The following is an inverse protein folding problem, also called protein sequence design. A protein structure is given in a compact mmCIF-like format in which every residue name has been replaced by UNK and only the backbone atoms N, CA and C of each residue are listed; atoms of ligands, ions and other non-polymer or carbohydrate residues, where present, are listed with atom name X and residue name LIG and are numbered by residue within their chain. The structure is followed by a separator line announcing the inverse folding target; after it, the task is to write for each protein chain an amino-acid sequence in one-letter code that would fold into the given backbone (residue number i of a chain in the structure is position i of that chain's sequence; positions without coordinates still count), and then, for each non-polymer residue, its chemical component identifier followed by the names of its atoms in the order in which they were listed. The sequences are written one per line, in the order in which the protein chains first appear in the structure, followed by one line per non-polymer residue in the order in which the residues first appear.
data_IF_887023141275
#
_entry.id   IF_887023141275
#
_cell.length_a   1.000
_cell.length_b   1.000
_cell.length_c   1.000
_cell.angle_alpha   90.00
_cell.angle_beta   90.00
_cell.angle_gamma   90.00
#
_symmetry.space_group_name_H-M   'P 1'
#
loop_
_entity.id
_entity.type
_entity.pdbx_description
1 polymer ?
#
# COMPACT_ATOMS: atom_id res chain seq x y z
N UNK A 1 17.74 2.65 -0.48
CA UNK A 1 18.43 2.75 -1.44
C UNK A 1 18.00 3.05 -2.44
N UNK A 2 17.70 3.82 -3.31
CA UNK A 2 17.30 4.41 -4.40
C UNK A 2 17.45 3.16 -5.51
N UNK A 3 17.17 3.25 -6.35
CA UNK A 3 16.86 2.27 -7.70
C UNK A 3 17.89 3.33 -9.11
N UNK A 4 18.53 2.38 -9.74
CA UNK A 4 19.26 2.78 -10.47
C UNK A 4 18.71 4.31 -11.45
N UNK A 5 17.23 3.81 -11.74
CA UNK A 5 16.72 4.60 -11.66
C UNK A 5 15.94 5.90 -11.44
N UNK A 6 16.72 6.20 -10.16
CA UNK A 6 16.15 7.45 -9.17
C UNK A 6 15.13 6.86 -8.61
N UNK A 7 14.13 5.73 -8.42
CA UNK A 7 12.80 5.25 -8.27
C UNK A 7 12.87 4.76 -6.48
N UNK A 8 12.10 5.06 -5.62
CA UNK A 8 12.10 4.57 -4.43
C UNK A 8 11.13 3.37 -4.06
N UNK A 9 11.29 2.71 -3.56
CA UNK A 9 10.46 1.66 -3.26
C UNK A 9 9.25 1.70 -1.97
N UNK A 10 7.88 1.74 -2.50
CA UNK A 10 6.69 2.00 -1.95
C UNK A 10 6.77 1.37 -0.77
N UNK A 11 6.75 1.90 0.41
CA UNK A 11 6.22 0.41 2.03
C UNK A 11 5.53 0.75 2.24
N UNK A 12 4.10 -0.47 2.50
CA UNK A 12 3.56 -0.59 3.42
C UNK A 12 3.41 -0.50 5.11
N UNK A 13 2.68 0.09 5.57
CA UNK A 13 2.69 0.06 7.06
C UNK A 13 1.05 -0.05 7.73
N UNK A 14 1.58 -1.24 8.20
CA UNK A 14 0.09 -1.78 9.05
C UNK A 14 -0.01 -1.44 10.43
N UNK A 15 -1.10 -1.11 11.03
CA UNK A 15 -0.77 -1.07 12.53
C UNK A 15 -2.07 -1.48 12.83
N UNK A 16 -1.96 -2.53 13.89
CA UNK A 16 -2.75 -3.23 14.73
C UNK A 16 -2.61 -3.31 16.11
N UNK A 17 -3.57 -2.99 16.98
CA UNK A 17 -3.41 -2.87 18.18
C UNK A 17 -2.08 -2.17 18.96
N UNK A 18 -1.98 -1.16 17.84
CA UNK A 18 -0.45 -0.36 18.87
C UNK A 18 1.08 -0.84 17.87
N UNK A 19 0.68 -2.73 17.40
CA UNK A 19 2.19 -3.29 16.73
C UNK A 19 2.30 -2.59 15.10
N UNK A 20 3.30 -2.60 14.78
CA UNK A 20 3.40 -1.95 13.50
C UNK A 20 4.25 -3.16 12.82
N UNK A 21 3.35 -3.47 11.54
CA UNK A 21 4.21 -4.32 10.88
C UNK A 21 4.39 -3.55 9.39
N UNK A 22 5.80 -3.49 8.66
CA UNK A 22 5.73 -2.30 7.15
C UNK A 22 6.02 -4.09 6.52
N UNK A 23 5.71 -3.83 5.38
CA UNK A 23 5.85 -4.47 4.03
C UNK A 23 6.18 -4.06 2.68
N UNK A 24 7.46 -4.38 2.06
CA UNK A 24 7.47 -3.23 0.94
C UNK A 24 6.40 -3.95 -0.50
N UNK A 25 5.21 -2.72 -0.86
CA UNK A 25 4.49 -3.02 -1.80
C UNK A 25 5.02 -3.58 -3.12
N UNK A 26 6.16 -4.39 -3.47
CA UNK A 26 6.93 -4.60 -4.85
C UNK A 26 6.41 -3.30 -5.46
N UNK A 27 6.31 -2.62 -5.49
CA UNK A 27 6.39 -1.23 -6.30
C UNK A 27 7.43 0.18 -6.24
N UNK A 28 7.89 0.52 -7.20
CA UNK A 28 8.56 1.75 -7.43
C UNK A 28 8.13 3.12 -7.45
N UNK A 29 8.28 3.84 -7.09
CA UNK A 29 7.91 5.27 -7.30
C UNK A 29 8.31 6.59 -7.72
N UNK A 30 8.73 7.00 -8.58
CA UNK A 30 9.37 8.45 -8.51
C UNK A 30 8.91 9.45 -7.62
N UNK A 31 9.96 9.59 -7.16
CA UNK A 31 9.30 10.69 -5.45
C UNK A 31 8.61 11.99 -5.51
N UNK A 32 8.83 12.48 -6.88
CA UNK A 32 8.51 13.26 -8.17
C UNK A 32 6.93 13.49 -7.87
N UNK A 33 6.70 12.62 -8.31
CA UNK A 33 4.99 11.90 -8.29
C UNK A 33 4.32 11.49 -7.35
N UNK A 34 4.88 11.16 -5.92
CA UNK A 34 4.08 10.99 -5.02
C UNK A 34 3.75 11.45 -3.99
N UNK A 35 2.87 11.78 -3.33
CA UNK A 35 2.01 12.98 -2.52
C UNK A 35 1.68 12.28 -1.07
N UNK A 36 2.81 11.95 -0.20
CA UNK A 36 3.00 11.24 1.40
C UNK A 36 1.49 11.93 1.89
N UNK A 37 0.77 13.06 1.82
CA UNK A 37 -0.50 13.85 2.63
C UNK A 37 -1.20 12.24 2.38
N UNK A 38 -1.74 12.46 0.52
CA UNK A 38 -2.77 11.82 0.34
C UNK A 38 -2.94 10.05 0.42
N UNK A 39 -1.23 9.46 -0.06
CA UNK A 39 -0.63 8.38 0.05
C UNK A 39 -1.18 7.84 -1.14
N UNK A 40 -0.94 8.97 -2.48
CA UNK A 40 -1.25 8.81 -3.68
C UNK A 40 -0.23 9.06 -4.97
N UNK A 41 -0.12 8.76 -6.19
CA UNK A 41 0.61 9.38 -6.38
C UNK A 41 -0.39 10.38 -7.68
N UNK A 42 0.62 12.06 -7.75
CA UNK A 42 -0.20 12.90 -8.33
C UNK A 42 -0.05 12.94 -9.88
N UNK A 43 -1.37 13.56 -10.46
CA UNK A 43 -1.07 14.06 -11.64
C UNK A 43 -2.41 13.23 -12.45
N UNK A 44 -2.24 13.11 -14.03
CA UNK A 44 -3.11 12.19 -14.50
C UNK A 44 -2.38 11.14 -15.65
N UNK A 45 -0.66 10.95 -15.41
CA UNK A 45 -0.26 10.62 -16.00
C UNK A 45 -0.12 8.95 -16.14
N UNK A 46 -0.63 7.72 -17.40
CA UNK A 46 -0.54 6.50 -17.33
C UNK A 46 0.00 5.68 -16.07
N UNK A 47 1.37 6.56 -15.72
CA UNK A 47 1.90 5.94 -14.36
C UNK A 47 1.34 6.36 -13.27
N UNK A 48 0.92 7.43 -13.35
CA UNK A 48 1.04 7.77 -11.83
C UNK A 48 -1.20 6.76 -11.80
N UNK A 49 -1.94 6.74 -12.35
CA UNK A 49 -2.85 6.14 -12.63
C UNK A 49 -2.48 4.54 -12.09
N UNK A 50 -1.37 4.00 -12.88
CA UNK A 50 -1.17 2.62 -12.88
C UNK A 50 -0.66 2.70 -10.99
N UNK A 51 0.19 3.06 -10.30
CA UNK A 51 0.88 3.53 -9.11
C UNK A 51 -0.75 3.71 -8.09
N UNK A 52 -1.44 4.30 -8.28
CA UNK A 52 -2.66 4.36 -7.96
C UNK A 52 -3.31 2.94 -8.13
N UNK A 53 -3.61 2.59 -8.69
CA UNK A 53 -4.36 0.97 -9.32
C UNK A 53 -3.95 -0.14 -7.89
N UNK A 54 -2.38 -0.01 -8.15
CA UNK A 54 -1.82 -1.17 -7.63
C UNK A 54 -1.46 -0.54 -5.46
N UNK A 55 -1.94 0.62 -5.55
CA UNK A 55 -2.46 0.80 -4.13
C UNK A 55 -3.52 0.70 -3.46
N UNK A 56 -4.24 0.80 -4.63
CA UNK A 56 -5.87 0.94 -4.30
C UNK A 56 -6.12 -0.94 -3.98
N UNK A 57 -5.42 -1.47 -4.60
CA UNK A 57 -5.83 -3.10 -4.75
C UNK A 57 -5.50 -3.66 -3.75
N UNK A 58 -3.62 -3.40 -3.01
CA UNK A 58 -3.53 -3.64 -1.44
C UNK A 58 -4.20 -3.07 -0.68
N UNK A 59 -4.89 -1.66 -0.57
CA UNK A 59 -5.86 -1.56 0.06
C UNK A 59 -6.89 -2.33 0.29
N UNK A 60 -7.54 -2.96 -0.86
CA UNK A 60 -9.09 -3.64 -0.41
C UNK A 60 -8.78 -5.25 -0.36
N UNK A 61 -7.05 -5.76 -0.55
CA UNK A 61 -6.58 -6.95 -0.29
C UNK A 61 -6.66 -6.96 1.05
N UNK A 62 -5.71 -6.22 1.51
CA UNK A 62 -5.66 -6.04 3.48
C UNK A 62 -7.05 -5.92 3.87
N UNK A 63 -7.50 -5.24 3.49
CA UNK A 63 -9.02 -4.91 4.17
C UNK A 63 -10.14 -6.56 4.01
N UNK A 64 -10.21 -6.84 2.87
CA UNK A 64 -10.49 -8.45 2.96
C UNK A 64 -9.88 -9.28 3.72
N UNK A 65 -8.37 -9.69 3.84
CA UNK A 65 -7.98 -10.56 4.85
C UNK A 65 -8.68 -9.95 6.31
N UNK A 66 -8.40 -8.91 6.29
CA UNK A 66 -8.51 -8.55 7.85
C UNK A 66 -10.35 -9.26 8.15
N UNK A 67 -11.13 -8.88 7.26
CA UNK A 67 -12.55 -8.92 7.35
C UNK A 67 -12.87 -10.47 7.36
N UNK A 68 -11.76 -11.62 6.67
CA UNK A 68 -11.42 -12.69 6.56
C UNK A 68 -11.44 -13.40 7.95
N UNK A 69 -10.32 -13.14 8.69
CA UNK A 69 -9.81 -13.19 10.18
C UNK A 69 -10.87 -12.79 11.12
N UNK A 70 -11.77 -11.72 11.41
CA UNK A 70 -12.54 -11.24 11.77
C UNK A 70 -13.65 -12.66 11.93
N UNK A 71 -14.06 -13.04 10.81
CA UNK A 71 -15.18 -13.53 10.14
C UNK A 71 -15.17 -15.23 10.87
N UNK A 72 -13.63 -15.41 11.00
CA UNK A 72 -13.35 -17.06 11.10
C UNK A 72 -12.96 -17.04 12.90
N UNK A 73 -12.70 -16.23 13.46
CA UNK A 73 -11.88 -15.83 14.73
C UNK A 73 -13.51 -15.49 15.37
N UNK A 74 -14.57 -15.24 15.22
CA UNK A 74 -16.80 -14.54 15.20
C UNK A 74 -16.83 -16.28 15.15
N UNK A 75 -16.48 -17.55 15.07
CA UNK A 75 -17.24 -18.97 14.62
C UNK A 75 -16.23 -19.46 16.33
N UNK A 76 -16.46 -19.34 17.63
CA UNK A 76 -16.29 -19.91 18.57
C UNK A 76 -17.59 -19.99 19.45
N UNK A 77 -18.44 -21.18 18.61
CA UNK A 77 -19.40 -21.26 19.72
C UNK A 77 -18.96 -22.63 19.84
#
# INVERSE_FOLDING_TARGET
SERANGYLPLMCRLTVDGEIKQFSCKLDVPPKLWDVKTARATGKSAEAQKINAEVDRIRVDVNRRYQELMQSDGYVT
#
